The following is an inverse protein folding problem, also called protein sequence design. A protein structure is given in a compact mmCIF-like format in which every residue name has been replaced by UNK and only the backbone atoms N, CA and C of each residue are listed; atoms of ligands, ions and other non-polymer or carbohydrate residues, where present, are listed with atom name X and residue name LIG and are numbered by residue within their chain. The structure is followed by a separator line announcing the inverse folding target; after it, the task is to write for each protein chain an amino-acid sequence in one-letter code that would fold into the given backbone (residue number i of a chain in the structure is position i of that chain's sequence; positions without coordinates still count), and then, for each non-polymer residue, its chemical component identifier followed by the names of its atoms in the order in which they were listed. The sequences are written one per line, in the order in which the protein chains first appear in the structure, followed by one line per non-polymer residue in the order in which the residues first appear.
data_IF_242601849074
#
_entry.id   IF_242601849074
#
_cell.length_a   1.000
_cell.length_b   1.000
_cell.length_c   1.000
_cell.angle_alpha   90.00
_cell.angle_beta   90.00
_cell.angle_gamma   90.00
#
_symmetry.space_group_name_H-M   'P 1'
#
loop_
_entity.id
_entity.type
_entity.pdbx_description
1 polymer ?
#
# COMPACT_ATOMS: atom_id res chain seq x y z
N UNK A 1 -3.86 14.89 11.41
CA UNK A 1 -3.29 15.16 10.33
C UNK A 1 -3.20 14.62 9.13
N UNK A 2 -3.16 13.46 8.73
CA UNK A 2 -3.59 12.35 7.50
C UNK A 2 -5.00 12.91 7.25
N UNK A 3 -6.28 13.28 8.49
CA UNK A 3 -7.35 13.02 7.60
C UNK A 3 -7.34 14.00 6.89
N UNK A 4 -6.79 15.14 7.56
CA UNK A 4 -6.89 16.68 7.25
C UNK A 4 -6.09 16.57 5.30
N UNK A 5 -4.78 16.30 5.55
CA UNK A 5 -4.95 15.59 3.98
C UNK A 5 -5.56 15.16 2.36
N UNK A 6 -6.20 14.49 3.28
CA UNK A 6 -7.35 13.46 2.44
C UNK A 6 -8.50 14.18 2.31
N UNK A 7 -8.70 15.54 3.37
CA UNK A 7 -9.88 15.95 2.98
C UNK A 7 -9.91 17.34 2.13
N UNK A 8 -8.41 17.72 2.49
CA UNK A 8 -7.66 19.31 1.24
C UNK A 8 -7.59 18.38 -0.51
N UNK A 9 -7.47 17.15 -0.17
CA UNK A 9 -7.56 16.52 -1.90
C UNK A 9 -8.87 16.37 -2.19
N UNK A 10 -9.91 16.27 -1.57
CA UNK A 10 -11.34 15.89 -2.07
C UNK A 10 -11.75 14.53 -1.77
N UNK A 11 -11.45 13.29 -1.30
CA UNK A 11 -11.55 12.18 -1.15
C UNK A 11 -12.79 12.10 -0.60
N UNK A 12 -14.10 11.13 -0.94
CA UNK A 12 -15.43 11.41 -0.85
C UNK A 12 -15.33 10.97 0.70
N UNK A 13 -14.95 9.73 1.12
CA UNK A 13 -14.75 9.27 2.13
C UNK A 13 -13.37 8.98 2.91
N UNK A 14 -13.35 9.16 3.90
CA UNK A 14 -12.25 8.90 5.18
C UNK A 14 -12.50 8.03 6.26
N UNK A 15 -11.93 7.44 6.08
CA UNK A 15 -12.47 5.59 7.39
C UNK A 15 -11.21 5.78 8.35
N UNK A 16 -11.41 6.04 9.33
CA UNK A 16 -10.02 6.34 10.22
C UNK A 16 -10.36 4.99 11.24
N UNK A 17 -9.64 5.24 12.96
CA UNK A 17 -9.86 4.34 13.48
C UNK A 17 -11.47 4.74 14.69
N UNK A 18 -12.12 5.82 14.70
CA UNK A 18 -13.56 5.98 15.36
C UNK A 18 -14.57 4.86 14.37
N UNK A 19 -14.25 4.81 13.00
CA UNK A 19 -15.31 3.85 12.05
C UNK A 19 -14.96 2.49 12.54
N UNK A 20 -13.75 1.94 13.15
CA UNK A 20 -13.55 0.82 13.53
C UNK A 20 -14.12 0.53 14.79
N UNK A 21 -13.89 1.61 15.54
CA UNK A 21 -14.11 1.41 17.39
C UNK A 21 -16.05 1.34 17.20
N UNK A 22 -16.43 2.28 16.54
CA UNK A 22 -18.07 2.05 16.53
C UNK A 22 -18.78 0.69 15.65
N UNK A 23 -17.85 0.29 15.34
CA UNK A 23 -17.92 -1.29 15.18
C UNK A 23 -17.62 -2.58 15.62
N UNK A 24 -17.15 -2.06 17.02
CA UNK A 24 -16.90 -2.79 18.05
C UNK A 24 -15.55 -3.58 17.88
N UNK A 25 -14.59 -3.23 16.63
CA UNK A 25 -13.15 -3.98 16.83
C UNK A 25 -12.12 -3.25 17.58
N UNK A 26 -11.62 -4.65 18.27
CA UNK A 26 -10.52 -3.37 18.92
C UNK A 26 -9.63 -2.54 18.24
N UNK A 27 -9.63 -1.42 18.90
CA UNK A 27 -8.81 -0.64 18.12
C UNK A 27 -7.02 -0.23 19.68
N UNK A 28 -5.93 0.03 18.94
CA UNK A 28 -5.05 -0.21 19.56
C UNK A 28 -4.03 1.53 19.67
N UNK A 29 -3.68 2.00 20.76
CA UNK A 29 -3.42 3.62 20.70
C UNK A 29 -1.94 3.61 20.30
N UNK A 30 -1.01 2.42 20.12
CA UNK A 30 0.24 2.82 19.90
C UNK A 30 0.16 3.78 18.40
N UNK A 31 2.00 4.05 17.57
CA UNK A 31 2.37 4.79 16.91
C UNK A 31 1.15 3.84 15.66
N UNK A 32 0.60 4.75 15.04
CA UNK A 32 -0.39 3.78 13.84
C UNK A 32 -2.13 4.12 14.46
N UNK A 33 -2.09 4.02 15.70
CA UNK A 33 -3.76 3.94 15.83
C UNK A 33 -4.62 4.02 14.97
N UNK A 34 -4.80 2.40 15.11
CA UNK A 34 -5.34 1.50 14.06
C UNK A 34 -6.24 0.44 14.48
N UNK A 35 -6.63 -0.29 13.43
CA UNK A 35 -6.60 -1.87 13.96
C UNK A 35 -6.05 -2.80 12.90
N UNK A 36 -5.92 -4.12 13.25
CA UNK A 36 -4.91 -4.78 12.60
C UNK A 36 -5.05 -4.88 10.96
N UNK A 37 -4.19 -4.64 10.15
CA UNK A 37 -4.15 -5.27 8.63
C UNK A 37 -5.46 -6.13 8.29
N UNK A 38 -5.20 -6.78 8.79
CA UNK A 38 -6.24 -8.53 8.88
C UNK A 38 -7.70 -7.37 8.84
N UNK A 39 -8.00 -6.80 9.44
CA UNK A 39 -9.28 -6.42 10.17
C UNK A 39 -9.78 -5.04 9.20
N UNK A 40 -8.15 -4.20 9.00
CA UNK A 40 -8.48 -3.66 7.69
C UNK A 40 -8.62 -3.68 6.69
N UNK A 41 -8.04 -4.90 5.60
CA UNK A 41 -8.42 -5.65 4.37
C UNK A 41 -9.97 -6.13 4.51
N UNK A 42 -10.60 -6.96 5.20
CA UNK A 42 -11.61 -7.49 5.71
C UNK A 42 -13.05 -6.29 5.18
N UNK A 43 -12.59 -5.02 6.07
CA UNK A 43 -13.33 -3.79 5.93
C UNK A 43 -13.08 -2.75 4.53
N UNK A 44 -12.02 -3.27 4.31
CA UNK A 44 -11.79 -2.78 2.49
C UNK A 44 -12.26 -3.53 1.72
N UNK A 45 -12.51 -4.48 1.62
CA UNK A 45 -13.00 -5.79 0.89
C UNK A 45 -14.25 -5.31 0.67
N UNK A 46 -15.52 -5.48 1.97
CA UNK A 46 -16.88 -4.90 1.82
C UNK A 46 -17.15 -3.85 1.40
N UNK A 47 -16.08 -2.99 1.06
CA UNK A 47 -15.99 -1.40 0.75
C UNK A 47 -16.10 -1.68 -1.02
N UNK A 48 -14.91 -2.37 -1.41
CA UNK A 48 -15.33 -2.46 -2.90
C UNK A 48 -15.86 -3.26 -3.29
N UNK A 49 -16.52 -4.21 -2.51
CA UNK A 49 -17.79 -5.01 -3.33
C UNK A 49 -18.81 -4.32 -3.42
N UNK A 50 -19.24 -3.39 -1.93
CA UNK A 50 -20.81 -2.46 -2.33
C UNK A 50 -20.43 -1.14 -3.67
N UNK A 51 -18.99 -1.19 -3.80
CA UNK A 51 -18.47 -0.03 -4.67
C UNK A 51 -18.95 -0.47 -6.14
N UNK A 52 -18.42 -2.21 -6.38
CA UNK A 52 -18.44 -2.45 -7.42
C UNK A 52 -20.01 -3.20 -7.74
N UNK A 53 -21.26 -3.42 -6.92
CA UNK A 53 -22.34 -3.26 -7.05
C UNK A 53 -22.94 -2.16 -7.61
N UNK A 54 -22.44 -1.01 -7.30
CA UNK A 54 -23.00 0.19 -8.02
C UNK A 54 -22.50 0.45 -8.73
N UNK A 55 -21.75 -0.38 -9.67
CA UNK A 55 -21.13 0.56 -10.66
C UNK A 55 -20.36 1.07 -11.03
N UNK A 56 -19.31 1.56 -10.19
CA UNK A 56 -18.61 3.34 -9.66
C UNK A 56 -17.46 2.95 -9.83
N UNK A 57 -17.01 3.80 -10.67
CA UNK A 57 -15.23 4.40 -10.50
C UNK A 57 -15.01 4.58 -9.23
N UNK A 58 -13.97 4.06 -9.02
CA UNK A 58 -13.20 4.41 -7.35
C UNK A 58 -12.12 4.19 -7.42
N UNK A 59 -11.17 5.17 -6.93
CA UNK A 59 -9.64 5.29 -5.90
C UNK A 59 -9.74 4.73 -4.34
N UNK A 60 -9.56 3.33 -4.39
CA UNK A 60 -9.01 3.20 -2.80
C UNK A 60 -7.54 3.39 -2.33
N UNK A 61 -7.87 4.27 -1.20
CA UNK A 61 -6.52 4.42 -0.81
C UNK A 61 -6.47 3.07 0.83
N UNK A 62 -5.42 2.39 0.94
CA UNK A 62 -5.21 1.69 2.16
C UNK A 62 -4.13 1.91 2.49
N UNK A 63 -4.03 2.29 3.80
CA UNK A 63 -2.69 2.47 4.66
C UNK A 63 -2.57 1.43 5.66
N UNK A 64 -1.49 0.61 5.61
CA UNK A 64 -1.45 -0.47 6.52
C UNK A 64 -0.49 -0.24 7.46
N UNK A 65 -0.58 -0.55 8.64
CA UNK A 65 0.03 -0.22 10.09
C UNK A 65 0.91 -1.02 10.81
N UNK A 66 0.52 -2.55 10.48
CA UNK A 66 0.58 -3.58 11.30
C UNK A 66 2.48 -3.72 11.59
N UNK A 67 3.04 -3.03 10.15
CA UNK A 67 4.95 -2.89 10.25
C UNK A 67 5.30 -1.94 10.91
N UNK A 68 4.40 -1.09 11.03
CA UNK A 68 5.16 0.37 11.56
C UNK A 68 5.65 -0.28 12.85
N UNK A 69 7.48 0.21 13.29
CA UNK A 69 8.23 -0.21 13.98
C UNK A 69 7.38 0.11 15.38
N UNK A 70 7.38 -0.85 16.30
CA UNK A 70 7.94 -2.25 16.21
C UNK A 70 7.39 -3.21 15.82
N UNK A 71 5.84 -2.65 15.32
CA UNK A 71 5.66 -4.06 15.37
C UNK A 71 3.96 -4.49 15.69
N UNK A 72 2.94 -4.38 14.92
CA UNK A 72 1.82 -5.19 15.46
C UNK A 72 1.90 -6.58 15.33
N UNK A 73 1.33 -7.49 15.85
CA UNK A 73 1.13 -9.05 15.04
C UNK A 73 -0.37 -9.05 15.61
N UNK A 74 -0.94 -9.35 14.64
CA UNK A 74 -2.14 -10.37 14.65
C UNK A 74 -2.27 -11.58 15.54
N UNK A 75 -3.33 -11.69 16.02
CA UNK A 75 -3.61 -12.67 17.21
C UNK A 75 -3.66 -13.65 16.57
N UNK A 76 -4.44 -13.71 15.15
CA UNK A 76 -4.80 -14.76 14.76
C UNK A 76 -3.42 -15.29 13.92
N UNK A 77 -2.43 -14.53 13.84
CA UNK A 77 -1.12 -15.00 13.16
C UNK A 77 -0.47 -15.89 14.86
N UNK A 78 -0.72 -16.01 15.70
CA UNK A 78 0.14 -16.25 16.63
C UNK A 78 -0.31 -17.71 17.08
N UNK A 79 0.69 -18.27 17.42
CA UNK A 79 0.31 -20.09 17.85
C UNK A 79 1.03 -20.02 19.48
N UNK A 80 0.61 -20.86 20.11
CA UNK A 80 1.37 -21.48 21.19
C UNK A 80 3.04 -21.61 21.43
N UNK A 81 3.13 -22.06 20.68
CA UNK A 81 4.65 -22.87 20.02
C UNK A 81 4.98 -21.06 19.40
N UNK A 82 4.96 -19.71 19.61
CA UNK A 82 5.12 -18.94 18.31
C UNK A 82 6.07 -17.90 19.55
N UNK A 83 5.55 -17.91 20.82
CA UNK A 83 5.61 -17.09 22.07
C UNK A 83 7.13 -16.33 22.51
N UNK A 84 8.18 -17.00 21.79
CA UNK A 84 9.58 -17.00 21.61
C UNK A 84 10.08 -16.34 20.69
N UNK A 85 9.14 -15.82 19.45
CA UNK A 85 9.62 -15.52 18.32
C UNK A 85 9.06 -14.03 17.97
N UNK A 86 8.30 -13.41 18.40
CA UNK A 86 7.55 -12.22 18.38
C UNK A 86 8.58 -11.02 18.25
N UNK A 87 8.76 -10.87 17.00
CA UNK A 87 9.80 -9.44 16.29
C UNK A 87 8.69 -9.44 14.86
N UNK A 88 9.74 -8.02 14.52
CA UNK A 88 9.19 -7.69 13.34
C UNK A 88 9.52 -8.34 12.01
N UNK A 89 10.38 -9.27 11.99
CA UNK A 89 10.24 -10.56 10.39
C UNK A 89 8.97 -11.08 10.95
N UNK A 90 8.40 -11.38 12.32
CA UNK A 90 7.02 -12.28 11.91
C UNK A 90 5.92 -11.51 12.00
N UNK A 91 5.84 -10.16 12.17
CA UNK A 91 4.45 -8.99 12.11
C UNK A 91 4.82 -9.14 10.47
N UNK A 92 6.26 -8.85 9.59
CA UNK A 92 6.39 -9.06 8.01
C UNK A 92 5.58 -9.86 7.83
N UNK A 93 5.85 -11.47 8.25
CA UNK A 93 5.32 -12.76 7.63
C UNK A 93 4.09 -12.26 7.76
N UNK A 94 3.12 -12.28 9.21
CA UNK A 94 1.99 -12.23 9.58
C UNK A 94 1.37 -11.51 8.32
N UNK A 95 1.31 -9.89 8.43
CA UNK A 95 0.77 -9.12 7.64
C UNK A 95 0.83 -9.14 5.97
N UNK A 96 1.97 -10.29 5.30
CA UNK A 96 2.31 -10.62 3.93
C UNK A 96 0.89 -11.54 3.55
N UNK A 97 0.96 -12.50 5.12
CA UNK A 97 -0.11 -13.16 4.66
C UNK A 97 -1.42 -13.00 4.60
N UNK A 98 -1.83 -11.96 5.13
CA UNK A 98 -3.25 -11.11 5.04
C UNK A 98 -3.28 -10.36 3.78
N UNK A 99 -2.50 -9.77 3.59
CA UNK A 99 -2.78 -8.89 2.27
C UNK A 99 -2.53 -9.92 0.82
N UNK A 100 -1.96 -11.35 1.34
CA UNK A 100 -1.61 -12.35 0.05
C UNK A 100 -3.29 -12.84 -0.22
N UNK A 101 -3.75 -12.94 0.75
CA UNK A 101 -5.52 -13.60 0.92
C UNK A 101 -6.49 -12.14 0.14
N UNK A 102 -6.30 -11.27 0.99
CA UNK A 102 -6.89 -10.14 -0.09
C UNK A 102 -6.60 -9.87 -1.11
N UNK A 103 -5.66 -9.72 -1.63
CA UNK A 103 -4.58 -9.56 -3.23
C UNK A 103 -6.08 -10.76 -3.84
N UNK A 104 -5.36 -12.05 -3.26
CA UNK A 104 -6.25 -13.00 -4.09
C UNK A 104 -7.58 -13.48 -3.83
N UNK A 105 -7.95 -12.76 -3.11
CA UNK A 105 -9.51 -12.81 -3.19
C UNK A 105 -10.19 -11.37 -4.16
N UNK A 106 -9.33 -10.36 -4.25
CA UNK A 106 -9.55 -9.54 -5.27
C UNK A 106 -9.31 -10.37 -6.83
N UNK A 107 -8.50 -10.97 -7.10
CA UNK A 107 -8.18 -10.98 -8.30
C UNK A 107 -9.22 -12.40 -8.20
N UNK A 108 -9.95 -13.50 -7.80
CA UNK A 108 -10.60 -14.38 -8.26
C UNK A 108 -11.89 -13.82 -8.14
N UNK A 109 -12.21 -12.54 -7.77
CA UNK A 109 -13.38 -11.70 -7.99
C UNK A 109 -13.46 -10.74 -9.04
N UNK A 110 -12.66 -10.24 -9.16
CA UNK A 110 -12.53 -8.64 -9.62
C UNK A 110 -11.38 -8.78 -11.05
N UNK A 111 -10.26 -9.79 -11.12
CA UNK A 111 -9.63 -9.94 -11.93
C UNK A 111 -9.22 -8.75 -12.75
N UNK A 112 -9.67 -8.75 -14.00
CA UNK A 112 -9.09 -7.11 -14.67
C UNK A 112 -9.90 -6.13 -14.62
N UNK A 113 -10.30 -6.45 -13.43
CA UNK A 113 -11.66 -4.77 -13.61
C UNK A 113 -10.82 -3.52 -12.53
N UNK A 114 -9.99 -4.48 -11.93
CA UNK A 114 -9.19 -3.76 -10.75
C UNK A 114 -7.84 -3.39 -10.58
N UNK A 115 -6.99 -2.71 -10.72
CA UNK A 115 -5.32 -2.53 -10.61
C UNK A 115 -5.28 -1.88 -9.11
N UNK A 116 -4.16 -2.92 -8.86
CA UNK A 116 -3.73 -2.87 -7.67
C UNK A 116 -2.26 -2.44 -7.58
N UNK A 117 -2.50 -1.51 -6.50
CA UNK A 117 -0.74 -0.75 -6.59
C UNK A 117 -0.25 -0.95 -4.90
N UNK A 118 1.04 -2.09 -4.91
CA UNK A 118 1.48 -2.06 -3.70
C UNK A 118 2.92 -1.38 -3.54
N UNK A 119 2.75 0.04 -2.61
CA UNK A 119 3.96 0.27 -2.47
C UNK A 119 4.64 0.69 -0.59
N UNK A 120 5.68 0.37 -0.66
CA UNK A 120 5.88 0.92 0.68
C UNK A 120 6.34 2.58 1.04
N UNK A 121 6.07 3.33 1.59
CA UNK A 121 6.31 4.67 2.05
C UNK A 121 7.39 5.35 2.11
N UNK A 122 8.02 4.41 2.83
CA UNK A 122 9.77 5.12 3.33
C UNK A 122 10.21 3.58 3.18
N UNK A 123 12.28 3.49 3.71
CA UNK A 123 12.75 2.55 4.17
C UNK A 123 12.55 2.34 5.53
N UNK A 124 12.99 1.17 6.38
CA UNK A 124 12.87 0.80 7.22
C UNK A 124 13.95 1.68 7.92
N UNK A 125 13.02 2.10 9.08
CA UNK A 125 13.86 2.65 10.31
C UNK A 125 15.23 2.48 10.21
N UNK A 126 16.92 2.34 10.61
CA UNK A 126 17.94 2.28 11.08
C UNK A 126 17.68 2.18 12.99
N UNK A 127 17.73 0.79 13.24
CA UNK A 127 17.55 0.87 14.26
C UNK A 127 18.98 0.73 14.96
N UNK A 128 19.18 1.33 15.68
CA UNK A 128 20.74 1.90 16.52
C UNK A 128 21.76 0.67 16.56
N UNK A 129 21.59 -0.40 16.18
CA UNK A 129 22.18 -1.41 16.55
C UNK A 129 23.26 -1.55 14.70
N UNK A 130 23.00 -1.38 14.18
CA UNK A 130 23.38 -1.66 12.76
C UNK A 130 23.65 -0.22 11.93
N UNK A 131 25.28 0.06 11.78
CA UNK A 131 25.44 1.08 10.72
C UNK A 131 25.29 0.34 9.47
N UNK A 132 24.02 -0.58 8.59
CA UNK A 132 23.79 -0.75 7.79
C UNK A 132 24.07 0.07 6.31
N UNK A 133 24.77 -0.46 5.53
CA UNK A 133 24.88 0.78 4.29
C UNK A 133 23.62 0.91 3.42
N UNK A 134 23.26 2.10 3.83
CA UNK A 134 21.41 1.90 2.97
C UNK A 134 21.71 2.07 0.86
N UNK A 135 23.07 2.25 0.57
CA UNK A 135 23.16 1.94 -0.78
C UNK A 135 22.86 1.12 -1.38
N UNK A 136 21.83 1.06 -2.49
CA UNK A 136 20.97 -0.06 -2.92
C UNK A 136 20.40 -0.72 -2.61
N UNK A 137 19.44 0.03 -1.53
CA UNK A 137 18.10 -0.76 -0.59
C UNK A 137 17.01 0.18 -1.64
N UNK A 138 16.37 -0.53 -1.63
CA UNK A 138 14.34 -0.13 -2.25
C UNK A 138 13.63 -0.38 -1.11
N UNK A 139 12.36 0.51 -1.48
CA UNK A 139 11.14 0.13 -1.13
C UNK A 139 10.53 -0.74 -1.85
N UNK A 140 9.65 -1.75 -1.93
CA UNK A 140 8.77 -2.52 -1.98
C UNK A 140 7.90 -1.61 -2.94
N UNK A 141 7.40 -2.06 -4.07
CA UNK A 141 6.90 -2.07 -5.31
C UNK A 141 6.55 -2.64 -6.05
N UNK A 142 4.73 -3.26 -6.47
CA UNK A 142 4.36 -3.59 -7.46
C UNK A 142 3.13 -3.37 -7.40
N UNK A 143 2.60 -3.49 -9.13
CA UNK A 143 1.59 -3.45 -9.85
C UNK A 143 0.96 -4.50 -9.84
N UNK A 144 -0.39 -4.77 -9.49
CA UNK A 144 -0.69 -6.31 -9.57
C UNK A 144 -1.86 -6.23 -11.11
N UNK A 145 -1.17 -6.45 -11.84
CA UNK A 145 -2.05 -6.18 -13.38
C UNK A 145 -1.78 -7.40 -14.62
N UNK A 146 -2.48 -7.89 -15.08
CA UNK A 146 -2.07 -9.01 -15.95
C UNK A 146 -1.74 -8.29 -17.60
N UNK A 147 -2.48 -7.40 -17.85
CA UNK A 147 -2.31 -6.50 -19.18
C UNK A 147 -1.26 -5.77 -19.34
N UNK A 148 -0.99 -4.93 -17.95
CA UNK A 148 0.27 -3.69 -17.60
C UNK A 148 1.18 -3.96 -18.41
N UNK A 149 2.33 -3.82 -19.58
CA UNK A 149 3.51 -3.72 -19.77
C UNK A 149 4.05 -2.51 -18.72
N UNK A 150 5.24 -3.11 -18.42
CA UNK A 150 6.31 -2.26 -17.72
C UNK A 150 7.46 -1.92 -18.21
N UNK A 151 7.71 -0.88 -18.86
CA UNK A 151 8.87 -0.32 -19.42
C UNK A 151 9.63 -0.28 -18.48
N UNK A 152 10.19 0.13 -17.37
CA UNK A 152 11.05 0.51 -16.49
C UNK A 152 10.85 -0.12 -15.18
N UNK A 153 12.02 -0.87 -14.43
CA UNK A 153 11.63 -1.49 -13.53
C UNK A 153 11.77 -0.36 -11.67
N UNK A 154 13.17 0.72 -12.29
CA UNK A 154 13.26 1.21 -11.20
C UNK A 154 12.18 2.55 -11.25
N UNK A 155 11.50 2.90 -10.35
CA UNK A 155 11.15 4.07 -9.96
C UNK A 155 10.86 4.46 -8.44
N UNK A 156 10.88 5.58 -8.70
CA UNK A 156 10.47 6.79 -7.41
C UNK A 156 9.37 6.88 -7.54
N UNK A 157 8.96 7.42 -5.70
CA UNK A 157 8.01 8.02 -5.48
C UNK A 157 7.28 9.12 -6.18
N UNK A 158 6.96 10.08 -7.32
CA UNK A 158 7.25 10.88 -7.90
C UNK A 158 6.73 10.08 -9.11
N UNK A 159 7.13 8.92 -9.33
CA UNK A 159 6.49 8.03 -10.68
C UNK A 159 5.07 7.79 -10.28
N UNK A 160 4.67 7.45 -9.05
CA UNK A 160 3.39 6.76 -8.44
C UNK A 160 1.79 7.42 -9.42
N UNK A 161 2.05 8.60 -9.10
CA UNK A 161 1.12 9.56 -9.27
C UNK A 161 0.77 9.63 -10.98
N UNK A 162 1.94 9.56 -11.77
CA UNK A 162 1.25 9.46 -13.40
C UNK A 162 1.48 8.14 -13.81
N UNK A 163 1.52 7.24 -13.39
CA UNK A 163 1.53 5.17 -13.29
C UNK A 163 0.33 5.46 -12.77
N UNK A 164 -0.38 5.84 -11.55
CA UNK A 164 -1.65 5.80 -11.70
C UNK A 164 -2.88 6.08 -12.33
N UNK A 165 -2.35 7.65 -13.48
CA UNK A 165 -2.80 8.17 -14.23
C UNK A 165 -3.21 7.44 -15.27
N UNK A 166 -2.18 6.74 -15.56
CA UNK A 166 -1.65 5.73 -17.24
C UNK A 166 -3.21 4.31 -16.47
N UNK A 167 -2.78 3.64 -15.46
CA UNK A 167 -3.21 2.45 -15.23
C UNK A 167 -5.11 3.29 -15.62
N UNK A 168 -5.91 3.85 -14.91
CA UNK A 168 -6.66 5.13 -14.84
C UNK A 168 -7.17 5.06 -16.52
N UNK A 169 -6.51 5.23 -17.66
CA UNK A 169 -6.51 5.55 -18.86
C UNK A 169 -7.11 7.00 -18.76
N UNK A 170 -6.35 7.90 -17.67
CA UNK A 170 -6.84 9.16 -17.81
C UNK A 170 -5.74 10.28 -18.48
N UNK A 171 -6.31 10.54 -19.66
CA UNK A 171 -5.22 11.45 -20.65
C UNK A 171 -4.63 12.33 -19.94
N UNK A 172 -2.85 12.78 -20.32
CA UNK A 172 -2.43 13.00 -19.50
C UNK A 172 -0.93 13.32 -20.09
N UNK A 173 -0.06 14.41 -20.15
CA UNK A 173 1.21 14.41 -21.08
C UNK A 173 2.07 13.27 -20.25
N UNK A 174 2.04 12.41 -20.23
CA UNK A 174 2.98 11.22 -19.56
C UNK A 174 4.09 11.78 -18.22
N UNK A 175 4.55 12.91 -18.43
CA UNK A 175 4.59 13.47 -16.97
C UNK A 175 4.01 14.50 -16.04
N UNK A 176 4.49 14.42 -14.55
CA UNK A 176 3.69 15.07 -14.01
C UNK A 176 4.38 15.68 -12.76
N UNK A 177 4.66 16.93 -13.00
CA UNK A 177 5.86 17.63 -11.96
C UNK A 177 7.49 17.17 -12.29
N UNK A 178 7.92 16.29 -11.08
CA UNK A 178 9.35 15.67 -11.24
C UNK A 178 8.77 14.27 -11.81
N UNK A 179 8.03 13.40 -12.02
CA UNK A 179 7.62 12.06 -11.69
C UNK A 179 6.88 11.76 -14.07
N UNK A 180 7.64 10.26 -13.90
CA UNK A 180 7.04 9.90 -15.31
C UNK A 180 6.34 8.50 -14.93
N UNK A 181 5.53 8.13 -16.16
CA UNK A 181 4.44 7.02 -15.92
C UNK A 181 5.95 5.90 -16.14
N UNK A 182 5.91 4.52 -15.75
CA UNK A 182 6.58 3.76 -15.57
C UNK A 182 5.99 2.50 -16.73
N UNK A 183 4.79 3.09 -17.30
CA UNK A 183 3.89 2.19 -18.11
C UNK A 183 4.41 2.73 -19.54
N UNK A 184 4.80 3.51 -20.13
CA UNK A 184 5.60 4.34 -20.97
C UNK A 184 6.73 4.09 -21.59
N UNK A 185 7.35 4.09 -22.50
CA UNK A 185 8.57 4.08 -23.13
C UNK A 185 9.27 5.57 -23.26
N UNK A 186 10.21 5.79 -22.62
CA UNK A 186 11.08 7.36 -22.34
C UNK A 186 12.26 6.82 -23.18
N UNK A 187 12.75 7.44 -24.01
CA UNK A 187 13.80 7.53 -24.85
C UNK A 187 14.87 7.99 -24.23
N UNK A 188 14.34 9.37 -23.71
CA UNK A 188 15.04 10.54 -23.40
C UNK A 188 15.63 10.67 -22.34
N UNK A 189 14.73 10.13 -21.41
CA UNK A 189 15.30 9.99 -19.42
C UNK A 189 16.63 9.07 -19.42
N UNK A 190 17.63 10.43 -19.13
CA UNK A 190 18.40 10.56 -17.80
C UNK A 190 18.15 10.38 -16.65
N UNK A 191 18.16 8.84 -16.05
CA UNK A 191 17.96 8.56 -14.94
C UNK A 191 18.85 8.97 -14.04
N UNK A 192 20.41 9.01 -14.64
CA UNK A 192 21.07 9.14 -13.56
C UNK A 192 21.62 11.05 -13.28
N UNK A 193 20.58 11.88 -13.84
CA UNK A 193 20.47 13.07 -13.99
C UNK A 193 19.91 13.12 -12.26
N UNK A 194 19.25 12.57 -11.89
CA UNK A 194 18.20 12.73 -10.26
C UNK A 194 18.39 11.52 -9.26
N UNK A 195 19.65 10.72 -9.36
CA UNK A 195 20.08 9.88 -8.60
C UNK A 195 20.92 10.77 -7.72
N UNK A 196 20.92 11.99 -7.00
CA UNK A 196 22.12 13.47 -6.75
C UNK A 196 20.89 13.13 -4.86
#
# INVERSE_FOLDING_TARGET
AMNIFFEDHNYNQIIGRNFFKDKGYDTFDSWGKGVSDRILFEEAKKIIDNLKIQNKNFNLTILTTDTHYPGYIDKSCIKDEDKLKLDINFTITCTSKHLYKFISQLKEEYDETINIIIVGDHLYPKTSQKKENLKGKSIYNRIVNKEVKIFRNEMSHYDLYPTILDLMKYPFDYKVGLGFSILREHKDLDYNKYKK
#
